data_IF_469599392237
#
_entry.id   IF_469599392237
#
_cell.length_a   1.000
_cell.length_b   1.000
_cell.length_c   1.000
_cell.angle_alpha   90.00
_cell.angle_beta   90.00
_cell.angle_gamma   90.00
#
_symmetry.space_group_name_H-M   'P 1'
#
loop_
_entity.id
_entity.type
_entity.pdbx_description
1 polymer ?
#
# COMPACT_ATOMS: atom_id res chain seq x y z
N UNK A 1 15.38 -4.66 14.99
CA UNK A 1 15.09 -3.58 14.25
C UNK A 1 14.10 -3.91 12.51
N UNK A 2 13.09 -4.37 12.99
CA UNK A 2 11.98 -4.88 11.91
C UNK A 2 10.80 -4.00 11.85
N UNK A 3 10.87 -3.02 10.81
CA UNK A 3 9.88 -2.24 10.53
C UNK A 3 8.95 -2.76 9.83
N UNK A 4 7.70 -3.40 10.40
CA UNK A 4 6.72 -4.14 10.55
C UNK A 4 5.63 -3.15 9.62
N UNK A 5 5.94 -2.33 8.43
CA UNK A 5 4.72 -1.96 8.28
C UNK A 5 3.79 -2.59 7.34
N UNK A 6 2.80 -2.84 8.41
CA UNK A 6 1.07 -3.92 8.53
C UNK A 6 0.80 -2.89 7.09
N UNK A 7 0.40 -3.37 6.44
CA UNK A 7 0.25 -3.17 5.04
C UNK A 7 -1.68 -3.71 4.74
N UNK A 8 -2.35 -3.20 5.32
CA UNK A 8 -3.66 -3.38 5.56
C UNK A 8 -4.35 -3.02 3.42
N UNK A 9 -5.44 -4.07 3.03
CA UNK A 9 -6.12 -3.93 2.26
C UNK A 9 -6.97 -5.03 1.97
N UNK A 10 -7.94 -4.99 2.38
CA UNK A 10 -9.22 -5.20 1.67
C UNK A 10 -10.53 -5.75 2.40
N UNK A 11 -11.51 -5.29 2.82
CA UNK A 11 -12.15 -5.14 3.61
C UNK A 11 -13.78 -6.20 3.46
N UNK A 12 -13.29 -7.01 2.09
CA UNK A 12 -14.35 -8.06 1.32
C UNK A 12 -14.22 -9.44 2.16
N UNK A 13 -13.16 -9.50 3.72
CA UNK A 13 -13.05 -10.80 3.75
C UNK A 13 -13.24 -11.08 4.95
N UNK A 14 -13.76 -10.38 6.07
CA UNK A 14 -14.11 -10.34 7.22
C UNK A 14 -15.51 -10.54 7.64
N UNK A 15 -16.06 -11.16 6.78
CA UNK A 15 -17.55 -11.23 7.20
C UNK A 15 -17.76 -13.04 7.68
N UNK A 16 -16.97 -13.57 7.73
CA UNK A 16 -16.86 -15.27 8.29
C UNK A 16 -15.73 -15.28 9.36
N UNK A 17 -15.76 -15.36 10.48
CA UNK A 17 -15.63 -16.23 11.55
C UNK A 17 -16.07 -15.68 12.96
N UNK A 18 -16.96 -16.32 13.48
CA UNK A 18 -17.21 -16.00 15.06
C UNK A 18 -16.26 -16.37 16.13
N UNK A 19 -16.11 -15.74 17.47
CA UNK A 19 -16.51 -15.77 18.53
C UNK A 19 -14.77 -16.63 19.12
N UNK A 20 -13.81 -16.04 19.82
CA UNK A 20 -13.50 -16.11 21.20
C UNK A 20 -12.60 -15.21 21.44
N UNK A 21 -12.55 -15.57 23.46
CA UNK A 21 -12.07 -13.85 23.87
C UNK A 21 -10.17 -13.39 23.89
N UNK A 22 -10.32 -12.42 23.75
CA UNK A 22 -9.15 -11.94 24.19
C UNK A 22 -8.66 -11.34 25.68
N UNK A 23 -7.25 -11.45 26.01
CA UNK A 23 -6.95 -11.27 27.41
C UNK A 23 -7.60 -10.34 28.04
N UNK A 24 -7.67 -9.90 29.70
CA UNK A 24 -8.94 -8.77 29.59
C UNK A 24 -8.19 -7.60 30.22
N UNK A 25 -6.61 -6.89 29.51
CA UNK A 25 -6.23 -5.81 29.73
C UNK A 25 -6.14 -5.11 28.61
N UNK A 26 -6.51 -5.61 26.97
CA UNK A 26 -6.45 -4.51 26.25
C UNK A 26 -8.05 -4.25 26.08
N UNK A 27 -9.08 -3.78 25.96
CA UNK A 27 -10.31 -3.82 25.58
C UNK A 27 -10.33 -3.47 23.97
N UNK A 28 -10.17 -5.01 23.31
CA UNK A 28 -10.56 -4.62 21.46
C UNK A 28 -11.41 -4.46 21.33
N UNK A 29 -12.71 -3.92 22.27
CA UNK A 29 -13.62 -3.07 21.65
C UNK A 29 -13.81 -1.73 20.83
N UNK A 30 -12.30 -1.21 20.66
CA UNK A 30 -11.92 0.58 20.64
C UNK A 30 -11.63 0.36 19.14
N UNK A 31 -11.57 -0.45 18.30
CA UNK A 31 -11.50 -0.38 17.04
C UNK A 31 -12.37 -1.83 16.03
N UNK A 32 -13.11 -0.89 15.37
CA UNK A 32 -14.13 -1.63 14.85
C UNK A 32 -14.75 -0.72 13.16
N UNK A 33 -13.65 -1.40 12.43
CA UNK A 33 -13.10 -0.59 11.07
C UNK A 33 -14.13 -0.37 10.32
N UNK A 34 -15.27 -1.55 10.43
CA UNK A 34 -16.56 -1.42 9.50
C UNK A 34 -17.58 -0.49 10.26
N UNK A 35 -17.59 0.03 11.62
CA UNK A 35 -18.46 0.59 12.52
C UNK A 35 -17.52 2.13 12.02
N UNK A 36 -16.77 2.18 11.84
CA UNK A 36 -15.71 3.29 11.45
C UNK A 36 -16.02 3.64 9.79
N UNK A 37 -15.70 2.62 9.30
CA UNK A 37 -15.85 3.13 7.77
C UNK A 37 -17.91 3.49 7.47
N UNK A 38 -18.33 2.75 8.33
CA UNK A 38 -20.13 3.37 8.46
C UNK A 38 -20.51 4.41 9.16
N UNK A 39 -19.85 5.03 9.87
CA UNK A 39 -19.38 6.29 10.80
C UNK A 39 -19.19 7.62 10.00
N UNK A 40 -17.81 7.16 9.40
CA UNK A 40 -17.72 7.96 8.13
C UNK A 40 -18.43 7.97 7.12
N UNK A 41 -19.26 7.02 6.73
CA UNK A 41 -20.30 7.26 5.54
C UNK A 41 -21.30 7.81 6.27
N UNK A 42 -21.65 7.10 7.41
CA UNK A 42 -22.68 8.13 7.85
C UNK A 42 -22.96 10.00 8.28
N UNK A 43 -21.78 10.13 8.67
CA UNK A 43 -21.52 12.11 8.42
C UNK A 43 -21.03 12.55 7.35
N UNK A 44 -20.82 11.51 6.33
CA UNK A 44 -20.26 11.89 4.71
C UNK A 44 -22.12 11.82 4.37
N UNK A 45 -23.07 11.00 4.93
CA UNK A 45 -24.33 10.69 4.13
C UNK A 45 -25.71 11.49 5.26
N UNK A 46 -25.40 11.98 6.41
CA UNK A 46 -25.97 12.46 6.94
C UNK A 46 -25.90 14.03 7.48
N UNK A 47 -26.73 15.09 7.18
CA UNK A 47 -26.68 16.37 7.34
C UNK A 47 -26.58 16.47 9.02
N UNK A 48 -25.27 16.74 9.96
CA UNK A 48 -25.36 16.99 11.09
C UNK A 48 -26.33 18.50 11.35
N UNK A 49 -27.21 18.79 11.95
CA UNK A 49 -27.34 20.52 12.16
C UNK A 49 -25.99 21.13 12.27
N UNK A 50 -25.72 22.16 11.41
CA UNK A 50 -24.47 22.44 11.84
C UNK A 50 -24.64 24.04 13.33
N UNK A 51 -23.83 23.86 13.92
CA UNK A 51 -23.82 24.75 14.97
C UNK A 51 -23.99 26.20 14.35
N UNK A 52 -24.94 27.37 14.70
CA UNK A 52 -26.12 28.09 14.09
C UNK A 52 -24.97 29.49 13.60
N UNK A 53 -23.81 29.33 13.28
CA UNK A 53 -22.74 30.26 12.97
C UNK A 53 -22.09 29.13 11.55
N UNK A 54 -22.26 28.36 11.56
CA UNK A 54 -21.35 27.46 10.10
C UNK A 54 -22.24 26.93 9.33
N UNK A 55 -23.20 27.34 9.19
CA UNK A 55 -24.35 26.63 8.03
C UNK A 55 -23.71 26.44 6.41
N UNK A 56 -23.06 27.49 6.37
CA UNK A 56 -22.25 27.46 4.82
C UNK A 56 -21.08 26.26 4.70
N UNK A 57 -20.31 26.43 5.67
CA UNK A 57 -18.71 25.47 5.27
C UNK A 57 -19.11 23.88 5.54
N UNK A 58 -20.20 23.35 5.85
CA UNK A 58 -20.22 22.06 6.04
C UNK A 58 -20.56 21.41 4.44
N UNK A 59 -21.40 21.71 3.90
CA UNK A 59 -22.12 21.04 2.60
C UNK A 59 -20.70 21.34 1.20
N UNK A 60 -19.77 22.59 1.60
CA UNK A 60 -18.57 22.45 0.98
C UNK A 60 -17.16 21.70 1.19
N UNK A 61 -17.30 21.44 2.63
CA UNK A 61 -16.38 20.64 3.13
C UNK A 61 -16.94 19.03 3.05
N UNK A 62 -17.78 18.53 3.36
CA UNK A 62 -18.63 17.24 2.22
C UNK A 62 -18.39 17.09 0.98
N UNK A 63 -18.69 18.11 -0.11
CA UNK A 63 -17.84 17.91 -1.28
C UNK A 63 -16.72 17.70 -1.34
N UNK A 64 -15.60 18.27 -1.01
CA UNK A 64 -14.40 18.18 -1.14
C UNK A 64 -13.86 16.98 -0.40
N UNK A 65 -14.54 16.63 0.98
CA UNK A 65 -13.82 15.10 1.42
C UNK A 65 -14.75 14.24 0.48
N UNK A 66 -15.58 14.37 -0.61
CA UNK A 66 -15.92 13.17 -1.08
C UNK A 66 -15.15 12.85 -2.41
N UNK A 67 -14.38 14.12 -2.65
CA UNK A 67 -13.63 14.06 -3.81
C UNK A 67 -11.93 13.57 -3.14
N UNK A 68 -12.25 13.21 -2.06
CA UNK A 68 -10.45 13.16 -1.59
C UNK A 68 -10.37 11.62 -1.21
N UNK A 69 -11.14 10.87 -0.58
CA UNK A 69 -11.04 9.83 -0.60
C UNK A 69 -11.60 8.86 -2.37
N UNK A 70 -10.42 8.28 -1.81
CA UNK A 70 -11.14 6.89 -2.49
C UNK A 70 -11.11 5.53 -2.71
N UNK A 71 -12.38 4.79 -2.95
CA UNK A 71 -12.38 3.71 -2.46
C UNK A 71 -12.24 2.55 -3.17
N UNK A 72 -11.77 2.69 -4.58
CA UNK A 72 -11.20 2.05 -5.87
C UNK A 72 -10.20 2.75 -6.37
N UNK A 73 -8.99 1.47 -6.53
CA UNK A 73 -8.09 1.45 -7.56
C UNK A 73 -8.49 2.55 -8.81
N UNK A 74 -9.45 2.65 -9.32
CA UNK A 74 -9.85 3.62 -10.26
C UNK A 74 -9.84 5.07 -9.97
N UNK A 75 -10.80 5.50 -8.76
CA UNK A 75 -10.53 6.94 -7.85
C UNK A 75 -9.15 7.33 -7.66
N UNK A 76 -8.23 6.90 -7.95
CA UNK A 76 -6.77 7.52 -7.59
C UNK A 76 -6.57 8.16 -9.44
N UNK A 77 -6.94 9.63 -9.23
CA UNK A 77 -6.62 10.42 -9.59
C UNK A 77 -4.95 10.93 -9.80
N UNK A 78 -3.99 10.35 -8.87
CA UNK A 78 -2.68 10.99 -9.32
C UNK A 78 -2.46 12.46 -8.50
N UNK A 79 -1.14 12.36 -8.41
CA UNK A 79 -1.04 13.87 -8.00
C UNK A 79 -0.23 14.17 -9.51
N UNK A 80 -0.60 15.94 -9.64
CA UNK A 80 0.26 16.04 -10.75
C UNK A 80 1.76 16.45 -10.65
N UNK A 81 2.36 15.62 -12.16
CA UNK A 81 4.09 15.83 -11.64
C UNK A 81 4.84 17.08 -11.49
N UNK A 82 4.29 17.79 -11.51
CA UNK A 82 5.09 19.38 -11.73
C UNK A 82 5.07 19.90 -9.78
N UNK A 83 4.15 19.13 -9.34
CA UNK A 83 4.23 19.34 -7.84
C UNK A 83 5.11 17.95 -7.02
N UNK A 84 5.07 17.06 -7.28
CA UNK A 84 6.02 16.08 -6.99
C UNK A 84 5.83 15.09 -8.33
N UNK A 85 7.15 14.40 -8.53
CA UNK A 85 7.64 13.37 -9.58
C UNK A 85 8.63 12.62 -8.67
N UNK A 86 8.42 11.41 -8.78
CA UNK A 86 9.41 10.21 -8.34
C UNK A 86 10.63 10.17 -9.40
N UNK A 87 12.07 9.96 -9.10
CA UNK A 87 13.17 9.64 -9.96
C UNK A 87 13.69 8.92 -8.96
N UNK A 88 14.33 7.96 -10.00
CA UNK A 88 15.51 6.99 -10.04
C UNK A 88 16.82 7.36 -10.49
N UNK A 89 17.49 8.07 -9.62
CA UNK A 89 19.02 8.42 -10.31
C UNK A 89 20.05 6.94 -10.10
N UNK A 90 20.55 6.83 -10.67
CA UNK A 90 21.19 5.58 -10.91
C UNK A 90 23.27 5.71 -10.45
N UNK A 91 23.76 5.34 -9.96
CA UNK A 91 25.53 5.65 -9.88
C UNK A 91 25.60 5.79 -11.22
N UNK A 92 26.79 6.85 -11.33
CA UNK A 92 27.50 6.69 -12.70
C UNK A 92 27.64 5.50 -13.64
N UNK A 93 28.51 4.47 -12.45
CA UNK A 93 29.41 2.94 -13.26
C UNK A 93 28.12 1.78 -13.26
N UNK A 94 26.94 2.13 -12.68
CA UNK A 94 25.94 0.60 -12.77
C UNK A 94 25.86 0.48 -14.07
N UNK A 95 25.86 -1.03 -14.67
CA UNK A 95 25.03 -1.46 -15.76
C UNK A 95 24.10 -1.71 -15.71
N UNK A 96 22.87 -1.92 -16.32
CA UNK A 96 21.33 -2.25 -16.55
C UNK A 96 21.32 -3.91 -16.06
N UNK A 97 20.38 -4.17 -15.78
CA UNK A 97 20.32 -5.56 -15.38
C UNK A 97 19.16 -6.22 -15.77
N UNK A 98 19.02 -7.42 -16.34
CA UNK A 98 18.24 -8.04 -17.00
C UNK A 98 17.88 -9.18 -15.99
N UNK A 99 16.98 -9.29 -15.37
CA UNK A 99 16.56 -10.68 -14.36
C UNK A 99 15.69 -12.28 -15.11
N UNK A 100 15.74 -13.33 -14.95
CA UNK A 100 14.88 -13.73 -15.93
C UNK A 100 14.08 -14.14 -14.63
N UNK A 101 12.46 -14.53 -15.03
CA UNK A 101 11.30 -14.36 -14.54
C UNK A 101 11.30 -16.00 -13.61
N UNK A 102 11.42 -15.88 -12.07
CA UNK A 102 10.94 -17.10 -11.37
C UNK A 102 10.14 -17.84 -11.80
N UNK A 103 10.33 -19.28 -11.46
CA UNK A 103 8.90 -20.10 -11.10
C UNK A 103 8.05 -20.14 -10.52
N UNK A 104 7.22 -19.86 -10.59
CA UNK A 104 6.03 -19.83 -9.57
C UNK A 104 4.89 -21.12 -9.70
N UNK A 105 4.11 -21.61 -8.54
CA UNK A 105 3.48 -22.28 -8.11
C UNK A 105 2.17 -21.98 -9.21
N UNK A 106 1.64 -22.36 -9.72
CA UNK A 106 0.28 -22.80 -10.67
C UNK A 106 -1.18 -21.98 -9.86
N UNK A 107 -0.65 -21.98 -8.15
CA UNK A 107 -2.16 -21.37 -7.61
C UNK A 107 -1.44 -20.19 -7.88
N UNK A 108 -0.63 -19.22 -7.50
CA UNK A 108 -0.03 -18.00 -6.89
C UNK A 108 -0.14 -17.55 -8.80
N UNK A 109 -0.11 -17.82 -9.87
CA UNK A 109 0.15 -17.90 -11.18
C UNK A 109 -0.95 -16.46 -11.18
N UNK A 110 -2.51 -17.80 -11.31
CA UNK A 110 -3.45 -16.59 -10.93
C UNK A 110 -3.77 -15.85 -10.27
N UNK A 111 -3.54 -15.59 -9.35
CA UNK A 111 -3.23 -14.20 -8.10
C UNK A 111 -2.42 -13.63 -9.31
N UNK A 112 -1.19 -13.44 -9.50
CA UNK A 112 -0.74 -12.84 -10.54
C UNK A 112 -0.97 -12.08 -11.43
N UNK A 113 -2.19 -13.19 -11.95
CA UNK A 113 -2.23 -12.41 -13.51
C UNK A 113 -3.48 -11.76 -13.32
N UNK A 114 -4.23 -12.16 -11.69
CA UNK A 114 -5.38 -11.03 -11.41
C UNK A 114 -4.85 -9.30 -10.93
N UNK A 115 -3.96 -9.47 -10.54
CA UNK A 115 -3.16 -8.52 -10.15
C UNK A 115 -2.77 -7.65 -10.93
N UNK A 116 -2.29 -8.32 -12.07
CA UNK A 116 -1.47 -7.47 -13.28
C UNK A 116 -2.74 -7.11 -13.73
N UNK A 117 -3.53 -7.79 -14.27
CA UNK A 117 -5.05 -6.96 -15.19
C UNK A 117 -5.52 -5.58 -14.65
N UNK A 118 -5.64 -5.68 -12.87
CA UNK A 118 -6.24 -5.13 -11.76
C UNK A 118 -4.91 -3.47 -12.22
N UNK A 119 -3.94 -3.92 -12.06
CA UNK A 119 -2.94 -3.04 -12.42
C UNK A 119 -3.22 -2.08 -13.65
N UNK A 120 -3.23 -2.73 -15.18
CA UNK A 120 -3.58 -2.41 -15.92
C UNK A 120 -4.96 -2.07 -16.55
N UNK A 121 -5.76 -2.22 -16.19
CA UNK A 121 -7.19 -1.84 -16.16
C UNK A 121 -7.28 -0.34 -15.23
N UNK A 122 -6.60 -0.23 -14.24
CA UNK A 122 -5.93 1.31 -13.67
C UNK A 122 -5.49 2.09 -14.34
N UNK A 123 -4.15 1.29 -15.63
CA UNK A 123 -3.73 1.94 -16.40
C UNK A 123 -2.21 2.52 -15.27
N UNK A 124 -2.17 2.07 -14.44
CA UNK A 124 -0.67 2.04 -13.32
C UNK A 124 0.66 1.49 -14.10
N UNK A 125 0.16 0.59 -14.86
CA UNK A 125 1.35 -0.18 -15.43
C UNK A 125 1.15 -0.02 -17.24
N UNK A 126 1.69 -0.10 -17.72
CA UNK A 126 1.96 -0.41 -19.25
C UNK A 126 3.17 -1.62 -19.47
N UNK A 127 2.48 -2.48 -21.02
CA UNK A 127 3.08 -3.26 -21.41
C UNK A 127 4.36 -2.47 -22.11
N UNK A 128 5.39 -3.74 -21.96
CA UNK A 128 6.90 -2.79 -22.68
C UNK A 128 7.66 -4.20 -22.92
N UNK A 129 8.05 -4.14 -24.39
CA UNK A 129 8.75 -5.35 -25.04
C UNK A 129 10.66 -5.53 -24.37
N UNK A 130 11.32 -4.09 -25.21
CA UNK A 130 12.47 -3.86 -24.65
C UNK A 130 12.95 -2.72 -23.53
N UNK A 131 13.38 -3.42 -22.43
CA UNK A 131 13.63 -2.47 -21.39
C UNK A 131 15.24 -3.23 -21.03
N UNK A 132 16.25 -2.16 -20.63
CA UNK A 132 17.66 -2.66 -20.30
C UNK A 132 17.50 -3.33 -18.75
N UNK A 133 16.66 -2.53 -18.13
CA UNK A 133 15.73 -2.87 -16.92
C UNK A 133 15.01 -4.22 -16.35
N UNK A 134 15.30 -5.13 -16.13
CA UNK A 134 14.14 -5.91 -15.76
C UNK A 134 14.23 -6.85 -14.34
N UNK A 135 12.75 -6.63 -13.46
CA UNK A 135 12.87 -7.35 -12.17
C UNK A 135 11.95 -8.58 -12.00
N UNK A 136 12.37 -9.46 -11.57
CA UNK A 136 11.26 -10.73 -11.41
C UNK A 136 10.04 -10.15 -10.70
N UNK A 137 9.06 -10.88 -10.64
CA UNK A 137 8.28 -10.58 -9.88
C UNK A 137 8.25 -12.07 -8.70
N UNK A 138 8.18 -11.03 -7.42
CA UNK A 138 8.29 -12.43 -6.12
C UNK A 138 6.97 -12.54 -5.43
N UNK A 139 6.51 -13.47 -5.34
CA UNK A 139 5.03 -13.75 -4.22
C UNK A 139 5.44 -14.04 -3.04
N UNK A 140 4.73 -12.97 -2.05
CA UNK A 140 5.40 -13.64 -0.64
C UNK A 140 3.91 -13.91 0.16
N UNK A 141 3.78 -15.08 0.98
CA UNK A 141 2.55 -15.07 1.61
C UNK A 141 2.19 -14.12 2.53
N UNK A 142 1.62 -13.62 2.74
CA UNK A 142 0.74 -13.13 4.28
C UNK A 142 0.39 -13.85 5.04
N UNK A 143 1.28 -13.79 6.08
CA UNK A 143 1.16 -14.48 7.70
C UNK A 143 0.03 -14.08 8.14
N UNK A 144 -0.86 -14.82 8.19
CA UNK A 144 -2.24 -14.66 8.76
C UNK A 144 -2.44 -14.91 10.51
N UNK A 145 -2.90 -14.84 11.01
CA UNK A 145 -3.28 -15.35 12.63
C UNK A 145 -3.13 -16.38 12.88
N UNK A 146 -2.66 -16.69 13.90
CA UNK A 146 -2.15 -18.10 14.59
C UNK A 146 -2.70 -18.34 14.86
N UNK A 147 -3.32 -19.94 14.58
CA UNK A 147 -4.10 -21.19 14.62
C UNK A 147 -3.65 -22.36 15.36
N UNK A 148 -4.29 -22.86 16.45
CA UNK A 148 -3.54 -23.75 17.01
C UNK A 148 -4.16 -25.11 16.56
N UNK A 149 -3.91 -25.85 15.94
CA UNK A 149 -4.25 -26.94 14.54
C UNK A 149 -3.74 -28.46 15.87
N UNK A 150 -4.36 -29.22 15.71
CA UNK A 150 -4.15 -30.75 15.98
C UNK A 150 -3.41 -31.45 15.21
N UNK A 151 -2.19 -32.04 15.19
CA UNK A 151 -1.41 -32.68 14.62
C UNK A 151 -2.50 -34.42 14.67
N UNK A 152 -1.47 -35.18 13.78
CA UNK A 152 -2.06 -36.46 13.46
C UNK A 152 -1.85 -37.75 14.70
N UNK A 153 -1.02 -36.92 15.68
CA UNK A 153 -0.60 -37.02 16.98
C UNK A 153 -1.61 -36.65 18.38
N UNK A 154 -2.26 -35.88 18.20
CA UNK A 154 -3.39 -35.01 18.89
C UNK A 154 -2.63 -33.67 19.91
N UNK A 155 -1.44 -33.37 19.30
CA UNK A 155 -0.39 -32.45 19.94
C UNK A 155 -1.25 -31.11 19.07
N UNK A 156 -1.35 -29.91 20.29
CA UNK A 156 -1.21 -28.87 19.64
C UNK A 156 -0.39 -28.11 19.58
N UNK A 157 -0.28 -27.80 17.66
CA UNK A 157 0.79 -27.23 16.93
C UNK A 157 0.17 -25.89 16.31
N UNK A 158 0.79 -24.91 17.32
CA UNK A 158 0.88 -23.28 16.81
C UNK A 158 1.01 -23.36 15.53
N UNK A 159 0.26 -23.05 14.27
CA UNK A 159 0.09 -23.19 12.79
C UNK A 159 -0.24 -21.90 12.01
N UNK A 160 0.51 -20.92 11.38
CA UNK A 160 0.14 -19.64 11.00
C UNK A 160 -0.45 -20.11 9.57
N UNK A 161 -1.74 -19.87 9.67
CA UNK A 161 -2.58 -19.74 8.29
C UNK A 161 -1.78 -18.65 7.22
N UNK A 162 -2.15 -19.02 5.89
CA UNK A 162 -1.54 -18.12 5.17
C UNK A 162 -2.87 -17.97 4.52
N UNK A 163 -3.03 -16.61 4.87
CA UNK A 163 -4.39 -15.87 4.27
C UNK A 163 -4.46 -15.06 2.91
N UNK A 164 -3.70 -14.92 2.42
CA UNK A 164 -3.60 -14.49 1.06
C UNK A 164 -1.99 -14.32 0.75
N UNK A 165 -1.56 -13.54 -0.43
CA UNK A 165 -0.69 -13.58 -1.11
C UNK A 165 -0.22 -12.17 -2.06
N UNK A 166 1.07 -11.37 -1.35
CA UNK A 166 1.32 -9.94 -2.03
C UNK A 166 1.97 -10.43 -3.34
N UNK A 167 1.94 -9.65 -4.24
CA UNK A 167 2.73 -9.92 -5.54
C UNK A 167 3.67 -8.08 -5.49
N UNK A 168 5.19 -8.85 -4.92
CA UNK A 168 5.80 -7.66 -4.99
C UNK A 168 6.80 -7.76 -6.07
N UNK A 169 7.64 -6.90 -6.24
CA UNK A 169 8.62 -6.85 -7.50
C UNK A 169 10.24 -6.87 -6.99
N UNK A 170 11.13 -7.58 -7.10
CA UNK A 170 12.32 -7.76 -6.27
C UNK A 170 13.10 -6.71 -7.15
N UNK A 171 12.79 -5.49 -6.51
CA UNK A 171 13.96 -4.35 -7.57
C UNK A 171 15.14 -4.02 -6.66
N UNK A 172 15.62 -5.35 -5.89
CA UNK A 172 17.34 -5.64 -4.96
C UNK A 172 18.21 -5.18 -5.63
N UNK A 173 18.28 -5.58 -6.91
CA UNK A 173 19.30 -4.99 -8.26
C UNK A 173 19.00 -4.05 -8.95
N UNK A 174 17.98 -3.17 -8.62
CA UNK A 174 17.50 -1.63 -9.12
C UNK A 174 18.52 -0.48 -8.27
N UNK A 175 17.34 -1.22 -6.67
CA UNK A 175 18.36 -0.46 -5.47
C UNK A 175 19.45 -0.23 -5.74
N UNK A 176 20.06 -1.49 -5.69
CA UNK A 176 21.38 -1.50 -5.12
C UNK A 176 22.38 -0.30 -6.68
N UNK A 177 21.43 0.04 -7.33
CA UNK A 177 22.27 0.89 -8.59
C UNK A 177 21.70 2.79 -8.16
N UNK A 178 20.71 2.02 -7.78
CA UNK A 178 19.98 3.74 -7.32
C UNK A 178 20.77 4.01 -6.16
N UNK A 179 21.05 5.56 -6.45
CA UNK A 179 21.57 6.69 -5.42
C UNK A 179 20.75 6.51 -4.32
N UNK A 180 20.89 6.22 -2.89
CA UNK A 180 20.35 6.51 -1.80
C UNK A 180 20.01 7.81 -1.46
N UNK A 181 18.80 8.18 -1.48
CA UNK A 181 17.76 9.66 -0.93
C UNK A 181 18.29 9.67 0.82
N UNK A 182 19.06 10.46 1.41
CA UNK A 182 19.09 10.70 2.57
C UNK A 182 18.28 11.49 3.40
N UNK A 183 16.60 11.70 2.76
CA UNK A 183 15.64 12.44 3.19
C UNK A 183 15.37 12.19 4.53
N UNK A 184 15.73 13.13 5.68
CA UNK A 184 15.61 12.37 7.50
C UNK A 184 13.63 12.35 7.60
N UNK A 185 13.82 10.60 7.70
CA UNK A 185 12.30 10.64 7.94
C UNK A 185 11.97 10.78 9.36
N UNK A 186 10.84 11.37 10.30
CA UNK A 186 10.69 12.06 11.58
C UNK A 186 10.77 10.56 12.68
N UNK A 187 11.47 10.68 13.54
CA UNK A 187 11.09 9.37 14.43
C UNK A 187 9.74 9.29 15.14
N UNK A 188 9.24 8.29 14.87
CA UNK A 188 7.88 7.80 16.07
C UNK A 188 7.82 8.97 16.71
N UNK A 189 8.22 8.36 17.92
CA UNK A 189 8.60 9.34 19.53
C UNK A 189 8.60 10.69 19.18
N UNK A 190 9.10 11.50 18.51
CA UNK A 190 8.69 12.94 18.60
C UNK A 190 7.62 13.34 18.03
N UNK A 191 6.86 12.55 16.53
CA UNK A 191 5.67 12.41 16.43
C UNK A 191 4.40 12.27 17.20
N UNK A 192 4.97 11.54 18.13
CA UNK A 192 3.50 11.16 19.44
C UNK A 192 4.12 12.10 20.32
N UNK A 193 5.24 12.83 20.68
CA UNK A 193 4.97 14.05 21.76
C UNK A 193 4.39 15.33 21.47
N UNK A 194 4.34 15.97 20.01
CA UNK A 194 3.65 16.58 19.63
C UNK A 194 2.10 16.15 19.09
N UNK A 195 1.70 15.18 18.83
CA UNK A 195 0.48 14.55 19.61
C UNK A 195 -0.05 14.91 20.71
N UNK A 196 0.88 14.39 21.49
CA UNK A 196 -0.25 14.05 23.05
C UNK A 196 -0.71 15.33 24.05
N UNK A 197 -0.59 16.76 23.41
CA UNK A 197 -0.96 17.71 23.66
C UNK A 197 -2.54 18.17 23.23
N UNK A 198 -3.06 16.94 22.52
CA UNK A 198 -4.31 17.15 21.86
C UNK A 198 -5.44 16.32 22.76
N UNK A 199 -6.62 17.11 22.73
CA UNK A 199 -7.53 16.23 23.27
C UNK A 199 -8.49 15.61 21.78
N UNK A 200 -8.24 15.71 20.62
CA UNK A 200 -8.80 14.60 19.92
C UNK A 200 -7.96 14.22 18.80
N UNK A 201 -8.30 13.07 18.18
CA UNK A 201 -6.96 12.83 17.21
C UNK A 201 -7.79 11.88 16.01
N UNK A 202 -7.34 11.63 14.85
CA UNK A 202 -8.16 11.87 13.50
C UNK A 202 -6.75 11.26 13.31
N UNK A 203 -7.16 9.86 12.38
CA UNK A 203 -6.42 8.68 11.69
C UNK A 203 -6.38 8.83 10.12
N UNK A 204 -6.01 9.26 9.54
CA UNK A 204 -6.01 9.53 7.75
C UNK A 204 -5.26 8.17 7.44
N UNK A 205 -5.42 7.04 6.63
CA UNK A 205 -4.84 6.89 5.76
C UNK A 205 -4.09 7.01 4.34
N UNK A 206 -3.58 6.93 3.38
CA UNK A 206 -3.50 7.25 2.09
C UNK A 206 -3.55 5.74 0.96
N UNK A 207 -4.85 5.72 0.81
CA UNK A 207 -4.98 4.72 0.24
C UNK A 207 -3.60 4.52 -0.77
N UNK A 208 -3.46 2.99 -1.54
CA UNK A 208 -2.24 3.00 -1.93
C UNK A 208 -1.39 4.11 -2.52
N UNK A 209 -1.35 4.83 -1.22
CA UNK A 209 -0.32 6.59 -1.63
C UNK A 209 0.91 6.44 -2.45
N UNK A 210 1.68 4.97 -2.66
CA UNK A 210 2.98 5.46 -3.35
C UNK A 210 2.31 5.02 -4.85
N UNK A 211 1.42 4.71 -4.91
CA UNK A 211 0.45 4.68 -7.00
C UNK A 211 -0.03 6.08 -7.24
N UNK A 212 -0.07 7.08 -6.35
CA UNK A 212 -0.59 8.24 -6.75
C UNK A 212 0.90 9.07 -7.06
N UNK A 213 1.93 8.89 -7.04
CA UNK A 213 3.24 9.88 -7.17
C UNK A 213 3.30 9.08 -8.42
N UNK A 214 3.15 9.91 -9.59
CA UNK A 214 3.95 9.46 -11.04
C UNK A 214 5.73 9.50 -10.88
N UNK A 215 5.93 8.58 -11.66
CA UNK A 215 7.50 8.36 -12.11
C UNK A 215 7.98 9.29 -13.72
N UNK A 216 9.09 9.96 -13.25
CA UNK A 216 9.66 10.84 -14.41
C UNK A 216 9.52 9.98 -15.78
N UNK A 217 9.00 10.08 -16.93
CA UNK A 217 8.77 9.66 -17.84
C UNK A 217 10.39 9.06 -18.33
N UNK A 218 11.39 9.26 -18.29
CA UNK A 218 12.79 8.99 -18.28
C UNK A 218 13.32 7.92 -17.30
N UNK A 219 12.23 7.87 -16.34
CA UNK A 219 12.74 6.75 -15.25
C UNK A 219 11.92 5.30 -14.84
N UNK A 220 10.65 5.64 -16.01
CA UNK A 220 9.32 4.65 -15.93
C UNK A 220 9.95 2.84 -16.06
N UNK A 221 10.92 2.86 -17.44
CA UNK A 221 11.52 1.19 -17.80
C UNK A 221 12.48 1.12 -16.95
N UNK A 222 13.06 1.82 -16.16
CA UNK A 222 13.96 1.33 -14.86
C UNK A 222 13.10 0.44 -13.82
N UNK A 223 11.73 0.78 -13.68
CA UNK A 223 10.29 -0.25 -13.08
C UNK A 223 9.75 -1.63 -13.72
N UNK A 224 10.67 -1.81 -15.33
CA UNK A 224 9.86 -3.13 -15.54
C UNK A 224 10.04 -3.86 -14.87
N UNK A 225 9.16 -5.17 -14.76
CA UNK A 225 9.10 -5.86 -13.98
C UNK A 225 8.35 -7.31 -15.13
N UNK A 226 9.09 -8.22 -15.31
CA UNK A 226 8.61 -9.91 -15.69
C UNK A 226 7.84 -10.53 -15.17
N UNK A 227 6.64 -11.02 -15.26
CA UNK A 227 5.93 -12.47 -14.61
C UNK A 227 5.40 -13.03 -16.01
N UNK A 228 5.16 -14.24 -15.78
CA UNK A 228 4.78 -15.42 -16.63
C UNK A 228 3.76 -15.04 -17.79
N UNK A 229 3.24 -14.05 -17.56
CA UNK A 229 2.23 -13.39 -18.64
C UNK A 229 2.78 -12.34 -19.79
N UNK A 230 3.88 -11.34 -19.01
CA UNK A 230 4.48 -10.73 -19.74
C UNK A 230 5.43 -10.11 -19.15
N UNK A 231 6.08 -8.61 -19.72
CA UNK A 231 6.60 -7.80 -18.88
C UNK A 231 5.79 -6.69 -19.08
N UNK A 232 6.19 -5.28 -18.24
CA UNK A 232 4.94 -4.37 -17.63
C UNK A 232 6.26 -3.12 -17.35
N UNK A 233 6.01 -2.37 -17.25
CA UNK A 233 6.32 -0.94 -16.33
C UNK A 233 5.45 -0.51 -15.82
N UNK A 234 5.94 0.13 -14.65
CA UNK A 234 5.23 1.26 -14.21
C UNK A 234 5.30 2.84 -14.38
N UNK A 235 3.73 3.29 -14.60
CA UNK A 235 3.59 4.71 -14.55
C UNK A 235 3.51 5.54 -13.17
N UNK A 236 3.55 5.18 -12.62
CA UNK A 236 3.75 5.22 -10.71
C UNK A 236 4.64 4.71 -9.87
N UNK A 237 4.95 5.52 -8.73
CA UNK A 237 6.09 5.01 -8.08
C UNK A 237 5.25 3.68 -7.65
N UNK A 238 5.97 2.50 -7.71
CA UNK A 238 5.86 1.29 -7.29
C UNK A 238 6.33 0.57 -5.30
N UNK A 239 5.75 -0.05 -4.78
CA UNK A 239 6.30 -0.88 -3.66
C UNK A 239 7.59 -1.35 -3.98
N UNK A 240 8.65 -1.33 -3.10
CA UNK A 240 10.16 -2.13 -3.25
C UNK A 240 10.74 -0.94 -3.87
N UNK A 241 11.04 0.44 -4.40
CA UNK A 241 11.69 1.09 -4.38
C UNK A 241 12.07 1.91 -2.96
N UNK A 242 13.70 1.74 -3.35
CA UNK A 242 14.23 2.17 -1.82
C UNK A 242 14.10 3.75 -1.90
N UNK A 243 14.04 4.63 -2.38
CA UNK A 243 13.85 6.04 -2.39
C UNK A 243 12.23 6.86 -2.32
N UNK A 244 10.72 5.64 -2.12
CA UNK A 244 9.79 6.17 -2.39
C UNK A 244 9.43 6.45 -1.20
N UNK A 245 9.83 5.86 -0.10
CA UNK A 245 9.60 6.90 1.37
C UNK A 245 9.69 7.84 0.88
N UNK A 246 10.65 8.92 0.85
CA UNK A 246 11.49 9.52 1.12
C UNK A 246 11.05 10.48 0.21
N UNK A 247 10.49 10.16 -1.08
CA UNK A 247 9.47 10.87 -1.96
C UNK A 247 8.43 11.41 -1.64
N UNK A 248 7.68 10.35 -0.93
CA UNK A 248 6.33 10.25 -0.32
C UNK A 248 6.46 11.43 0.32
N UNK A 249 7.60 11.36 1.37
CA UNK A 249 7.24 11.75 2.63
C UNK A 249 7.30 13.79 2.35
N UNK A 250 8.25 13.97 1.61
CA UNK A 250 8.47 14.96 0.79
C UNK A 250 7.08 15.72 -0.09
N UNK A 251 6.94 14.95 -0.86
CA UNK A 251 4.96 14.96 -1.52
C UNK A 251 4.33 15.75 -0.14
N UNK A 252 4.03 15.06 0.98
CA UNK A 252 3.21 15.40 1.88
C UNK A 252 3.43 16.52 2.79
N UNK A 253 4.53 16.67 2.94
CA UNK A 253 5.54 18.33 3.58
C UNK A 253 5.26 19.59 2.81
#
# INVERSE_FOLDING_TARGET
>A
NESDFLLMEEADAFIAIHDEPISPEFNATYYDPEGDIFILEALLNNDPEPPSNQKDYFPSVRKDLKKAISWKLTDIKGIDPKFCSHKILLEEDFAPKVQSQMRVNPKINDVIKKEVEKLLDAGLIYPISDSPWVSPVHCVPKKGGMTVIKNDENELVPTRLVTGCRVCIDYRKLNEATRKDHFPLPFMDQMLERLAENEYYCFLDGFLGYFQIPIDPKDQEKTTFTCPYGTFAYKCMSFGLCNAPGTFQRCMM
#
